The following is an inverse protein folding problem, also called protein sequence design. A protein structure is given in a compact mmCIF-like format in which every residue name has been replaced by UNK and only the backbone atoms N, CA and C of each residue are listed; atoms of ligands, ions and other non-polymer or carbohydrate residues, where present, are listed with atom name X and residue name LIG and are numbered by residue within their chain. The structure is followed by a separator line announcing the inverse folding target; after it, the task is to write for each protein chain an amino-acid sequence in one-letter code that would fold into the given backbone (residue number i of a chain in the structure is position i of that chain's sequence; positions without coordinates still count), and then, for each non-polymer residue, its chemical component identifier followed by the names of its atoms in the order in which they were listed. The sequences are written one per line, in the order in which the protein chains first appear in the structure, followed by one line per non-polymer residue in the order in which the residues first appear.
data_IF_564273944600
#
_entry.id   IF_564273944600
#
_cell.length_a   1.000
_cell.length_b   1.000
_cell.length_c   1.000
_cell.angle_alpha   90.00
_cell.angle_beta   90.00
_cell.angle_gamma   90.00
#
_symmetry.space_group_name_H-M   'P 1'
#
loop_
_entity.id
_entity.type
_entity.pdbx_description
1 polymer ?
#
# COMPACT_ATOMS: atom_id res chain seq x y z
N UNK A 1 12.93 4.47 -45.29
CA UNK A 1 13.09 5.04 -44.10
C UNK A 1 12.18 4.34 -42.93
N UNK A 2 12.65 3.05 -42.40
CA UNK A 2 11.52 2.34 -41.33
C UNK A 2 11.40 3.13 -40.35
N UNK A 3 10.08 3.81 -39.56
CA UNK A 3 9.73 4.45 -38.45
C UNK A 3 9.36 3.21 -37.43
N UNK A 4 10.35 2.35 -36.84
CA UNK A 4 10.20 1.81 -35.60
C UNK A 4 8.92 2.57 -34.56
N UNK A 5 8.13 2.22 -34.73
CA UNK A 5 6.94 3.18 -33.40
C UNK A 5 7.53 1.84 -31.97
N UNK A 6 8.05 2.92 -31.17
CA UNK A 6 8.85 2.97 -29.80
C UNK A 6 7.48 2.22 -28.89
N UNK A 7 7.32 0.75 -28.77
CA UNK A 7 6.33 0.60 -28.02
C UNK A 7 6.49 1.04 -26.12
N UNK A 8 5.91 2.01 -25.34
CA UNK A 8 6.47 2.12 -24.40
C UNK A 8 6.25 1.17 -23.41
N UNK A 9 7.09 0.94 -22.46
CA UNK A 9 7.05 -0.25 -21.60
C UNK A 9 5.50 0.37 -20.58
N UNK A 10 5.06 -0.78 -20.36
CA UNK A 10 3.79 -0.86 -19.52
C UNK A 10 4.76 -0.61 -17.68
N UNK A 11 3.97 0.52 -17.38
CA UNK A 11 4.53 0.42 -15.91
C UNK A 11 3.96 -0.33 -14.21
N UNK A 12 4.54 -0.80 -13.83
CA UNK A 12 3.87 -2.18 -13.15
C UNK A 12 3.80 -1.45 -11.59
N UNK A 13 2.50 -1.13 -11.51
CA UNK A 13 1.82 -0.70 -10.08
C UNK A 13 2.17 -2.18 -9.05
N UNK A 14 2.26 -1.80 -7.67
CA UNK A 14 2.44 -2.82 -6.71
C UNK A 14 1.60 -2.39 -5.25
N UNK A 15 0.50 -3.36 -5.21
CA UNK A 15 -0.58 -3.11 -3.80
C UNK A 15 0.00 -4.20 -2.80
N UNK A 16 -0.07 -3.25 -1.50
CA UNK A 16 0.23 -3.68 -0.35
C UNK A 16 -0.31 -3.07 0.82
N UNK A 17 -1.36 -3.91 1.19
CA UNK A 17 -2.28 -3.20 2.39
C UNK A 17 -1.92 -3.87 3.67
N UNK A 18 -2.28 -3.32 4.96
CA UNK A 18 -2.24 -3.71 6.32
C UNK A 18 -2.49 -2.76 7.25
N UNK A 19 -2.42 -2.82 8.67
CA UNK A 19 -2.52 -2.40 9.69
C UNK A 19 -1.84 -1.38 10.36
N UNK A 20 -0.12 -2.29 9.92
CA UNK A 20 0.49 -0.90 10.32
C UNK A 20 0.89 -0.07 11.44
N UNK A 21 -0.10 -0.59 12.68
CA UNK A 21 0.11 -0.58 13.93
C UNK A 21 1.53 -0.80 14.22
N UNK A 22 2.43 0.60 14.97
CA UNK A 22 3.56 0.79 15.50
C UNK A 22 4.24 0.75 14.33
N UNK A 23 4.40 0.75 13.25
CA UNK A 23 5.12 1.00 11.78
C UNK A 23 7.04 0.94 12.58
N UNK A 24 7.20 -0.07 12.50
CA UNK A 24 8.57 -0.48 12.40
C UNK A 24 9.55 -1.07 11.52
N UNK A 25 11.11 -1.74 12.02
CA UNK A 25 11.28 -2.07 10.13
C UNK A 25 11.22 -3.33 9.75
N UNK A 26 10.37 -4.07 10.41
CA UNK A 26 10.22 -4.87 9.90
C UNK A 26 8.91 -4.58 8.60
N UNK A 27 7.87 -3.27 8.73
CA UNK A 27 7.23 -2.91 7.98
C UNK A 27 8.16 -2.33 6.58
N UNK A 28 8.87 -1.24 7.30
CA UNK A 28 9.46 -0.45 6.25
C UNK A 28 10.04 -1.60 5.30
N UNK A 29 11.07 -2.36 5.59
CA UNK A 29 11.86 -3.42 5.08
C UNK A 29 11.13 -4.13 3.90
N UNK A 30 9.63 -5.00 4.67
CA UNK A 30 8.62 -5.01 3.43
C UNK A 30 8.00 -4.37 2.11
N UNK A 31 8.26 -3.50 2.45
CA UNK A 31 7.64 -2.43 1.48
C UNK A 31 8.55 -1.74 0.84
N UNK A 32 10.04 -1.85 1.42
CA UNK A 32 11.36 -1.81 0.35
C UNK A 32 11.24 -2.70 -0.85
N UNK A 33 11.16 -4.16 -0.01
CA UNK A 33 11.06 -5.01 -1.20
C UNK A 33 9.70 -5.15 -2.15
N UNK A 34 8.29 -4.69 -1.85
CA UNK A 34 7.61 -4.58 -2.50
C UNK A 34 7.34 -3.87 -3.53
N UNK A 35 8.08 -2.37 -3.58
CA UNK A 35 8.88 -1.71 -4.53
C UNK A 35 10.15 -1.82 -5.40
N UNK A 36 10.41 -2.86 -5.18
CA UNK A 36 11.47 -3.52 -5.77
C UNK A 36 11.07 -4.70 -7.16
N UNK A 37 9.25 -4.92 -6.74
CA UNK A 37 8.85 -5.84 -7.88
C UNK A 37 7.78 -4.89 -8.97
N UNK A 38 8.03 -3.95 -8.69
CA UNK A 38 7.36 -3.03 -9.92
C UNK A 38 7.97 -1.22 -9.94
N UNK A 39 7.28 -0.83 -10.82
CA UNK A 39 7.61 0.95 -10.55
C UNK A 39 7.26 1.91 -9.63
N UNK A 40 6.08 1.85 -9.26
CA UNK A 40 5.28 2.38 -8.26
C UNK A 40 4.01 1.42 -6.94
N UNK A 41 4.10 2.10 -6.13
CA UNK A 41 4.16 1.50 -4.59
C UNK A 41 2.89 1.75 -4.28
N UNK A 42 1.67 1.17 -4.43
CA UNK A 42 0.45 1.82 -3.88
C UNK A 42 0.09 1.30 -1.83
N UNK A 43 0.24 1.90 -0.71
CA UNK A 43 0.04 1.10 0.17
C UNK A 43 -1.43 1.37 0.97
N UNK A 44 -2.01 0.54 1.27
CA UNK A 44 -3.41 0.46 1.50
C UNK A 44 -3.47 0.20 3.27
N UNK A 45 -4.01 1.11 3.75
CA UNK A 45 -4.13 1.15 5.58
C UNK A 45 -5.30 1.00 5.93
N UNK A 46 -6.12 -0.26 6.62
CA UNK A 46 -7.06 -0.06 7.27
C UNK A 46 -7.33 0.70 8.04
N UNK A 47 -8.77 1.00 7.98
CA UNK A 47 -9.53 1.80 9.36
C UNK A 47 -9.55 1.41 10.58
N UNK A 48 -9.16 1.80 11.93
CA UNK A 48 -9.48 1.01 12.92
C UNK A 48 -10.50 0.60 13.56
N UNK A 49 -11.79 0.69 12.60
CA UNK A 49 -13.26 -0.26 12.47
C UNK A 49 -12.61 -1.15 12.50
N UNK A 50 -12.23 -1.44 11.16
CA UNK A 50 -11.81 -2.80 10.13
C UNK A 50 -10.99 -3.48 11.19
N UNK A 51 -9.71 -3.38 11.77
CA UNK A 51 -9.27 -3.42 12.81
C UNK A 51 -9.76 -3.62 14.11
N UNK A 52 -10.27 -3.12 14.83
CA UNK A 52 -10.96 -3.41 15.88
C UNK A 52 -11.55 -4.64 15.60
N UNK A 53 -12.43 -4.67 14.12
CA UNK A 53 -13.38 -5.74 14.45
C UNK A 53 -12.72 -7.38 13.91
N UNK A 54 -11.70 -7.31 13.24
CA UNK A 54 -11.01 -8.49 13.07
C UNK A 54 -9.57 -9.03 13.45
N UNK A 55 -8.74 -8.39 14.42
CA UNK A 55 -7.89 -8.14 14.91
C UNK A 55 -7.60 -7.70 16.75
N UNK A 56 -8.60 -6.69 16.91
CA UNK A 56 -8.19 -5.71 17.86
C UNK A 56 -7.78 -4.75 18.02
N UNK A 57 -7.67 -4.18 18.73
CA UNK A 57 -7.48 -2.39 18.80
C UNK A 57 -5.79 -2.01 18.68
N UNK A 58 -5.97 -1.52 17.64
CA UNK A 58 -4.66 -0.76 17.34
C UNK A 58 -4.24 0.16 18.48
N UNK A 59 -2.34 0.37 18.92
CA UNK A 59 -2.14 1.22 19.45
C UNK A 59 -2.13 2.86 19.22
N UNK A 60 -1.72 3.00 17.65
CA UNK A 60 -2.00 3.99 17.30
C UNK A 60 -3.32 4.09 16.64
N UNK A 61 -3.67 5.56 16.25
CA UNK A 61 -5.18 5.87 15.88
C UNK A 61 -5.08 5.76 14.24
N UNK A 62 -5.84 5.42 12.82
CA UNK A 62 -5.80 4.97 11.78
C UNK A 62 -4.93 6.55 11.54
N UNK A 63 -5.53 7.61 11.64
CA UNK A 63 -4.36 8.97 11.09
C UNK A 63 -2.79 9.07 11.51
N UNK A 64 -3.00 8.37 12.43
CA UNK A 64 -1.08 8.15 12.58
C UNK A 64 -0.14 7.15 12.10
N UNK A 65 -1.53 6.10 11.90
CA UNK A 65 -0.92 5.23 10.87
C UNK A 65 -0.79 5.41 9.44
N UNK A 66 -1.97 6.42 8.63
CA UNK A 66 -1.56 7.13 7.36
C UNK A 66 -0.32 7.77 7.81
N UNK A 67 -0.19 8.69 8.26
CA UNK A 67 0.75 9.38 8.26
C UNK A 67 2.56 8.80 8.83
N UNK A 68 3.11 7.43 9.22
CA UNK A 68 3.82 6.87 9.65
C UNK A 68 3.87 5.87 8.12
N UNK A 69 3.02 5.77 7.53
CA UNK A 69 3.27 5.28 6.59
C UNK A 69 3.54 5.74 4.92
N UNK A 70 3.47 7.25 4.76
CA UNK A 70 3.38 8.13 3.64
C UNK A 70 5.13 8.52 3.96
N UNK A 71 5.30 8.67 5.29
CA UNK A 71 6.95 8.85 6.11
C UNK A 71 7.70 7.30 5.59
N UNK A 72 7.81 6.45 5.07
CA UNK A 72 8.47 5.63 4.72
C UNK A 72 8.61 5.98 2.99
N UNK A 73 10.13 5.84 2.93
CA UNK A 73 10.80 6.25 1.71
C UNK A 73 10.59 5.51 0.24
N UNK A 74 9.89 4.32 0.36
CA UNK A 74 9.18 3.26 -0.45
C UNK A 74 8.11 3.78 -1.26
N UNK A 75 7.53 4.26 -0.25
CA UNK A 75 6.02 4.82 -0.73
C UNK A 75 5.90 5.48 -1.36
N UNK A 76 4.85 5.40 -2.37
CA UNK A 76 4.50 6.39 -3.57
C UNK A 76 3.00 6.80 -3.08
N UNK A 77 2.03 6.34 -3.05
CA UNK A 77 0.99 6.39 -2.38
C UNK A 77 0.44 5.92 -1.38
N UNK A 78 -0.38 6.28 -0.76
CA UNK A 78 -1.37 5.76 0.60
C UNK A 78 -2.62 5.74 0.27
N UNK A 79 -3.60 4.51 0.40
CA UNK A 79 -5.03 4.77 0.44
C UNK A 79 -5.64 4.94 1.79
N UNK A 80 -6.34 5.57 2.12
CA UNK A 80 -6.87 5.20 3.27
C UNK A 80 -8.28 4.24 3.43
N UNK A 81 -8.49 3.98 4.84
CA UNK A 81 -9.54 3.56 4.52
C UNK A 81 -9.72 1.68 3.59
N UNK A 82 -8.70 1.14 3.40
CA UNK A 82 -8.07 0.21 2.52
C UNK A 82 -9.19 -1.22 3.74
N UNK A 83 -10.49 -1.74 2.69
CA UNK A 83 -11.17 -2.92 3.26
C UNK A 83 -9.95 -3.73 3.90
N UNK A 84 -10.27 -4.33 5.02
CA UNK A 84 -9.13 -6.51 5.02
C UNK A 84 -10.23 -6.76 4.11
N UNK A 85 -9.31 -7.91 3.56
CA UNK A 85 -9.51 -8.54 2.46
C UNK A 85 -10.87 -9.27 2.61
N UNK A 86 -12.14 -9.17 2.44
CA UNK A 86 -13.23 -10.45 2.76
C UNK A 86 -14.27 -10.67 1.37
N UNK A 87 -14.36 -9.45 0.27
CA UNK A 87 -13.91 -9.92 -1.09
C UNK A 87 -13.83 -9.28 -2.43
N UNK A 88 -13.76 -9.22 -3.45
CA UNK A 88 -13.16 -9.08 -4.70
C UNK A 88 -13.75 -7.61 -5.43
N UNK A 89 -14.06 -6.60 -4.96
CA UNK A 89 -14.61 -5.50 -5.44
C UNK A 89 -13.78 -4.19 -6.13
N UNK A 90 -13.22 -3.88 -5.45
CA UNK A 90 -12.49 -2.58 -5.23
C UNK A 90 -10.89 -2.19 -5.58
N UNK A 91 -10.30 -3.35 -5.95
CA UNK A 91 -8.99 -3.53 -6.46
C UNK A 91 -8.68 -3.21 -7.87
N UNK A 92 -9.91 -3.50 -8.99
CA UNK A 92 -10.16 -2.56 -10.40
C UNK A 92 -9.61 -1.58 -10.60
N UNK A 93 -9.03 -0.68 -10.29
CA UNK A 93 -8.85 0.57 -10.36
C UNK A 93 -7.58 0.97 -10.13
N UNK A 94 -6.95 0.18 -9.43
CA UNK A 94 -5.09 0.99 -9.09
C UNK A 94 -4.32 0.28 -10.22
#
# INVERSE_FOLDING_TARGET
MNGESSKRKKSIRIWVDGCFDMVHFGHANALRQAKQMGDYLVVGVHSDEEIMKHKGPPVFSQEERYKMVRAIKWVDEVVENAAICNDTGNTRHL
#
